data_IF_770801696331
#
_entry.id   IF_770801696331
#
_cell.length_a   1.000
_cell.length_b   1.000
_cell.length_c   1.000
_cell.angle_alpha   90.00
_cell.angle_beta   90.00
_cell.angle_gamma   90.00
#
_symmetry.space_group_name_H-M   'P 1'
#
loop_
_entity.id
_entity.type
_entity.pdbx_description
1 polymer ?
#
# COMPACT_ATOMS: atom_id res chain seq x y z
N UNK A 1 -10.97 7.01 22.20
CA UNK A 1 -12.59 7.25 21.42
C UNK A 1 -12.09 7.08 19.72
N UNK A 2 -12.69 5.80 19.41
CA UNK A 2 -12.40 5.50 18.08
C UNK A 2 -13.12 7.30 17.49
N UNK A 3 -12.37 7.27 16.36
CA UNK A 3 -12.52 8.34 15.27
C UNK A 3 -13.10 7.64 14.20
N UNK A 4 -13.71 7.23 13.72
CA UNK A 4 -14.61 6.91 12.40
C UNK A 4 -13.99 7.31 11.27
N UNK A 5 -13.90 8.85 11.56
CA UNK A 5 -13.41 9.68 10.85
C UNK A 5 -11.59 9.54 9.90
N UNK A 6 -10.83 8.79 11.00
CA UNK A 6 -9.53 8.56 10.72
C UNK A 6 -9.60 7.42 9.72
N UNK A 7 -10.80 6.37 9.87
CA UNK A 7 -10.74 5.42 8.98
C UNK A 7 -11.57 5.64 7.75
N UNK A 8 -12.08 6.54 7.52
CA UNK A 8 -13.14 7.33 6.10
C UNK A 8 -12.18 7.68 5.55
N UNK A 9 -10.97 8.78 6.17
CA UNK A 9 -9.89 9.00 5.16
C UNK A 9 -8.70 7.96 4.23
N UNK A 10 -9.34 6.88 4.75
CA UNK A 10 -8.23 6.27 4.35
C UNK A 10 -7.91 5.89 2.74
N UNK A 11 -9.43 5.75 2.34
CA UNK A 11 -10.03 5.80 0.62
C UNK A 11 -8.73 7.23 0.38
N UNK A 12 -8.98 8.24 0.94
CA UNK A 12 -8.35 9.44 -0.04
C UNK A 12 -6.91 9.82 0.46
N UNK A 13 -5.70 8.83 1.28
CA UNK A 13 -4.75 8.71 1.31
C UNK A 13 -4.14 8.10 0.45
N UNK A 14 -4.97 7.14 0.59
CA UNK A 14 -4.22 5.79 -0.63
C UNK A 14 -4.36 6.45 -1.87
N UNK A 15 -5.22 7.30 -3.01
CA UNK A 15 -5.73 7.49 -4.18
C UNK A 15 -4.04 8.91 -4.04
N UNK A 16 -4.14 9.52 -2.54
CA UNK A 16 -2.66 10.41 -2.95
C UNK A 16 -1.75 9.75 -3.18
N UNK A 17 -1.35 8.60 -2.36
CA UNK A 17 -0.15 7.70 -2.11
C UNK A 17 -0.36 7.33 -3.96
N UNK A 18 -1.09 6.95 -4.33
CA UNK A 18 -1.23 5.73 -5.25
C UNK A 18 -0.84 6.66 -6.50
N UNK A 19 -1.89 8.04 -6.44
CA UNK A 19 -1.05 9.23 -7.51
C UNK A 19 0.47 9.17 -7.85
N UNK A 20 1.20 9.15 -6.68
CA UNK A 20 2.56 9.48 -7.04
C UNK A 20 2.92 8.27 -7.96
N UNK A 21 2.07 7.16 -7.33
CA UNK A 21 2.92 6.04 -7.73
C UNK A 21 2.63 5.56 -9.05
N UNK A 22 1.53 6.53 -9.97
CA UNK A 22 1.17 6.42 -11.25
C UNK A 22 1.65 7.21 -12.14
N UNK A 23 2.31 8.24 -11.39
CA UNK A 23 2.96 9.12 -12.84
C UNK A 23 4.35 9.21 -12.42
N UNK A 24 4.76 8.54 -11.45
CA UNK A 24 6.70 8.54 -11.27
C UNK A 24 6.73 6.86 -11.56
N UNK A 25 6.00 6.13 -11.37
CA UNK A 25 6.26 4.79 -12.01
C UNK A 25 7.51 4.13 -13.37
N UNK A 26 6.70 4.62 -14.21
CA UNK A 26 7.14 4.46 -15.31
C UNK A 26 8.16 4.89 -15.91
N UNK A 27 8.35 6.39 -15.73
CA UNK A 27 9.93 7.05 -15.78
C UNK A 27 10.69 6.41 -14.91
N UNK A 28 9.68 5.95 -13.76
CA UNK A 28 11.41 5.57 -12.54
C UNK A 28 12.13 4.27 -13.39
N UNK A 29 10.55 3.35 -13.44
CA UNK A 29 11.05 1.78 -13.76
C UNK A 29 11.93 1.75 -15.14
N UNK A 30 11.97 2.44 -16.13
CA UNK A 30 13.14 2.69 -17.54
C UNK A 30 13.99 3.46 -17.08
N UNK A 31 14.29 3.82 -16.51
CA UNK A 31 15.63 4.54 -15.91
C UNK A 31 16.45 3.56 -14.99
N UNK A 32 15.86 3.04 -14.02
CA UNK A 32 16.37 2.81 -12.56
C UNK A 32 16.68 1.23 -12.50
N UNK A 33 15.53 0.26 -13.51
CA UNK A 33 15.46 -1.03 -13.84
C UNK A 33 17.03 -2.09 -13.46
N UNK A 34 17.35 -1.38 -14.61
CA UNK A 34 18.35 -2.43 -14.61
C UNK A 34 19.86 -1.79 -14.13
N UNK A 35 19.90 -1.13 -13.03
CA UNK A 35 20.52 -0.94 -12.79
C UNK A 35 20.68 -1.57 -10.67
N UNK A 36 19.19 -1.55 -10.70
CA UNK A 36 18.82 -2.01 -9.51
C UNK A 36 18.61 -3.97 -9.73
N UNK A 37 18.49 -4.20 -10.96
CA UNK A 37 18.76 -5.63 -11.01
C UNK A 37 19.86 -6.26 -11.06
N UNK A 38 21.19 -4.94 -11.60
CA UNK A 38 22.42 -5.34 -11.22
C UNK A 38 23.01 -5.79 -10.00
N UNK A 39 22.62 -4.74 -9.08
CA UNK A 39 22.79 -4.69 -7.87
C UNK A 39 21.87 -5.48 -6.69
N UNK A 40 20.92 -6.07 -7.22
CA UNK A 40 19.86 -7.04 -6.91
C UNK A 40 19.20 -7.96 -7.49
N UNK A 41 20.22 -9.33 -7.94
CA UNK A 41 19.51 -10.39 -8.73
C UNK A 41 18.47 -10.66 -8.46
N UNK A 42 18.22 -10.82 -7.18
CA UNK A 42 17.59 -12.07 -6.22
C UNK A 42 15.54 -11.00 -6.97
N UNK A 43 15.86 -9.46 -6.92
CA UNK A 43 14.79 -8.87 -7.58
C UNK A 43 14.33 -9.25 -8.84
N UNK A 44 15.08 -9.24 -9.72
CA UNK A 44 14.84 -9.48 -11.41
C UNK A 44 13.45 -10.08 -11.67
N UNK A 45 13.04 -11.26 -11.33
CA UNK A 45 12.02 -11.67 -11.79
C UNK A 45 10.40 -10.50 -11.42
N UNK A 46 10.25 -10.28 -10.50
CA UNK A 46 9.32 -9.28 -9.84
C UNK A 46 9.70 -7.69 -10.79
N UNK A 47 10.77 -7.43 -10.87
CA UNK A 47 11.40 -6.17 -11.38
C UNK A 47 10.78 -6.27 -12.71
N UNK A 48 11.45 -7.40 -13.93
CA UNK A 48 10.65 -8.02 -14.87
C UNK A 48 9.81 -7.89 -15.39
N UNK A 49 8.69 -8.04 -14.25
CA UNK A 49 7.27 -8.43 -14.24
C UNK A 49 6.48 -6.69 -13.81
N UNK A 50 6.92 -5.75 -12.92
CA UNK A 50 6.62 -4.61 -12.81
C UNK A 50 6.30 -3.77 -14.18
N UNK A 51 7.92 -3.58 -14.60
CA UNK A 51 8.31 -2.80 -15.76
C UNK A 51 7.63 -3.31 -17.00
N UNK A 52 7.08 -4.78 -17.38
CA UNK A 52 6.23 -5.01 -18.08
C UNK A 52 4.68 -4.42 -18.11
N UNK A 53 3.93 -3.63 -16.86
CA UNK A 53 3.21 -3.37 -16.52
C UNK A 53 2.47 -2.20 -16.86
N UNK A 54 1.66 -2.35 -17.83
CA UNK A 54 0.70 -0.84 -18.11
C UNK A 54 0.04 0.35 -17.37
N UNK A 55 0.45 1.28 -17.85
CA UNK A 55 -0.08 2.43 -16.69
C UNK A 55 -1.58 2.24 -16.90
N UNK A 56 -2.03 1.49 -17.85
CA UNK A 56 -3.63 1.32 -17.53
C UNK A 56 -4.28 0.24 -16.69
N UNK A 57 -3.30 -0.87 -16.54
CA UNK A 57 -3.06 -2.04 -15.80
C UNK A 57 -2.66 -1.82 -14.60
N UNK A 58 -1.93 -1.06 -13.96
CA UNK A 58 -1.71 -0.19 -12.61
C UNK A 58 -2.80 0.46 -12.61
N UNK A 59 -3.24 1.46 -12.79
CA UNK A 59 -4.63 2.23 -12.48
C UNK A 59 -5.77 1.09 -12.60
N UNK A 60 -5.95 0.14 -13.24
CA UNK A 60 -7.32 -0.68 -13.29
C UNK A 60 -6.85 -1.72 -11.74
N UNK A 61 -5.72 -1.62 -11.15
CA UNK A 61 -5.22 -2.29 -9.93
C UNK A 61 -5.78 -1.43 -8.70
N UNK A 62 -4.83 0.18 -8.82
CA UNK A 62 -5.55 1.15 -8.04
C UNK A 62 -6.95 1.17 -7.43
N UNK A 63 -7.63 1.16 -9.17
CA UNK A 63 -9.06 1.06 -8.93
C UNK A 63 -9.67 0.34 -7.79
N UNK A 64 -9.05 -0.53 -7.91
CA UNK A 64 -9.88 -2.14 -7.73
C UNK A 64 -9.47 -2.23 -5.74
N UNK A 65 -7.99 -1.57 -5.96
CA UNK A 65 -7.82 -2.05 -3.98
C UNK A 65 -8.57 -0.70 -3.46
N UNK A 66 -8.92 0.49 -4.42
CA UNK A 66 -9.80 1.60 -3.74
C UNK A 66 -11.08 1.23 -3.32
N UNK A 67 -11.68 0.79 -4.24
CA UNK A 67 -13.17 0.18 -4.26
C UNK A 67 -12.56 -1.20 -2.57
N UNK A 68 -12.24 -2.53 -2.45
CA UNK A 68 -11.76 -2.60 -1.52
C UNK A 68 -11.84 -2.23 0.16
N UNK A 69 -10.75 -0.86 0.05
CA UNK A 69 -10.81 0.02 1.18
C UNK A 69 -12.41 0.71 1.19
N UNK A 70 -13.09 1.09 0.24
CA UNK A 70 -14.36 1.72 0.23
C UNK A 70 -15.32 0.78 0.72
N UNK A 71 -15.15 -0.76 0.35
CA UNK A 71 -16.32 -1.83 1.08
C UNK A 71 -15.56 -2.15 1.91
N UNK A 72 -14.40 -1.55 2.92
CA UNK A 72 -13.59 -1.88 4.43
C UNK A 72 -14.30 -0.61 5.19
N UNK A 73 -14.66 0.26 4.86
CA UNK A 73 -15.85 1.66 5.30
C UNK A 73 -16.87 1.42 5.30
N UNK A 74 -17.60 0.57 4.47
CA UNK A 74 -18.67 0.31 4.36
C UNK A 74 -19.23 -0.72 5.48
N UNK A 75 -18.10 -1.77 5.77
CA UNK A 75 -18.31 -2.51 6.63
C UNK A 75 -17.98 -2.03 8.14
N UNK A 76 -16.88 -1.25 8.37
CA UNK A 76 -16.69 -0.65 9.42
C UNK A 76 -18.38 0.10 10.04
N UNK A 77 -18.93 0.64 9.17
CA UNK A 77 -20.37 2.07 9.56
C UNK A 77 -21.43 0.22 9.80
N UNK A 78 -21.42 -0.48 8.97
CA UNK A 78 -22.52 -1.47 9.27
C UNK A 78 -22.50 -2.55 9.72
N UNK A 79 -21.02 -2.99 9.93
CA UNK A 79 -20.47 -4.43 10.16
C UNK A 79 -19.90 -5.07 11.31
N UNK A 80 -18.31 -4.63 11.51
CA UNK A 80 -17.92 -4.76 11.96
C UNK A 80 -16.20 -3.65 11.31
N UNK A 81 -15.29 -2.96 12.32
CA UNK A 81 -14.15 -2.23 12.37
C UNK A 81 -13.15 -3.23 12.11
N UNK A 82 -12.88 -4.52 11.92
CA UNK A 82 -11.74 -4.95 11.82
C UNK A 82 -11.23 -5.35 10.25
N UNK A 83 -12.07 -5.32 8.99
CA UNK A 83 -11.87 -5.35 7.74
C UNK A 83 -11.15 -3.96 7.46
N UNK A 84 -11.40 -2.63 7.54
CA UNK A 84 -10.75 -0.79 7.68
C UNK A 84 -9.32 -1.07 8.59
N UNK A 85 -9.62 -2.19 10.17
CA UNK A 85 -8.31 -1.77 10.26
C UNK A 85 -7.42 -2.62 10.15
N UNK A 86 -7.35 -3.69 9.54
CA UNK A 86 -6.50 -4.62 9.02
C UNK A 86 -5.86 -3.98 7.42
N UNK A 87 -7.27 -3.37 6.62
CA UNK A 87 -6.23 -2.73 5.34
C UNK A 87 -5.23 -1.61 5.90
N UNK A 88 -6.20 -0.65 7.29
CA UNK A 88 -5.42 0.36 7.54
C UNK A 88 -3.59 -0.20 7.87
N UNK A 89 -3.39 -1.57 8.49
CA UNK A 89 -2.24 -2.06 8.65
C UNK A 89 -1.54 -2.27 7.21
N UNK A 90 -2.20 -2.71 6.54
CA UNK A 90 -1.63 -2.91 5.00
C UNK A 90 -1.28 -2.00 4.44
N UNK A 91 -1.52 -1.03 4.11
CA UNK A 91 -1.44 1.01 4.12
C UNK A 91 0.02 0.98 4.67
N UNK A 92 -0.14 1.67 6.10
CA UNK A 92 0.86 1.60 6.96
C UNK A 92 1.79 0.89 6.73
N UNK A 93 2.25 -0.39 6.89
CA UNK A 93 3.38 -1.24 6.15
C UNK A 93 3.25 -1.14 4.77
N UNK A 94 2.53 -1.05 3.93
CA UNK A 94 3.03 -0.22 2.73
C UNK A 94 4.19 0.65 2.31
N UNK A 95 3.34 1.75 3.03
CA UNK A 95 4.40 2.76 3.27
C UNK A 95 5.91 2.74 3.57
N UNK A 96 5.46 1.78 4.61
CA UNK A 96 7.11 1.50 5.02
C UNK A 96 8.08 1.11 4.20
N UNK A 97 7.30 0.15 3.45
CA UNK A 97 7.74 -0.76 2.15
C UNK A 97 8.60 0.06 1.08
N UNK A 98 8.20 1.32 0.91
CA UNK A 98 9.17 2.32 0.25
C UNK A 98 9.58 2.95 1.16
N UNK A 99 9.51 3.55 2.04
CA UNK A 99 10.88 3.85 3.18
C UNK A 99 11.75 3.08 2.92
N UNK A 100 12.03 1.54 2.96
CA UNK A 100 12.11 0.82 3.10
C UNK A 100 13.63 0.58 2.15
N UNK A 101 12.65 0.47 0.75
CA UNK A 101 13.10 0.52 -0.19
C UNK A 101 14.04 1.52 -1.05
N UNK A 102 13.36 3.17 -0.39
CA UNK A 102 14.33 3.97 -0.70
C UNK A 102 15.55 3.77 -0.06
N UNK A 103 15.37 3.55 1.29
CA UNK A 103 16.78 3.37 2.29
C UNK A 103 17.74 2.39 1.75
N UNK A 104 17.05 1.27 1.10
CA UNK A 104 18.47 0.20 0.65
C UNK A 104 19.03 0.37 -0.58
N UNK A 105 18.21 1.29 -1.75
CA UNK A 105 18.62 1.94 -2.62
C UNK A 105 19.42 3.15 -2.83
N UNK A 106 19.41 3.61 -1.43
CA UNK A 106 19.92 4.95 -0.93
C UNK A 106 19.62 6.21 -2.19
N UNK A 107 18.39 5.50 -2.82
CA UNK A 107 17.81 6.57 -3.86
C UNK A 107 16.03 6.20 -3.83
N UNK A 108 15.47 7.67 -4.63
CA UNK A 108 14.35 7.36 -5.13
C UNK A 108 13.40 6.31 -5.28
N UNK A 109 12.03 6.65 -4.32
CA UNK A 109 11.44 5.37 -5.53
C UNK A 109 9.84 5.78 -5.30
N UNK A 110 9.00 5.67 -6.64
CA UNK A 110 8.24 5.97 -6.39
C UNK A 110 6.79 5.36 -5.78
N UNK A 111 6.52 6.36 -4.68
CA UNK A 111 5.57 6.82 -3.86
C UNK A 111 6.25 7.29 -2.30
N UNK A 112 7.89 6.93 -2.14
CA UNK A 112 8.41 7.21 -1.48
C UNK A 112 7.91 9.20 -0.35
N UNK A 113 7.60 10.07 -1.62
CA UNK A 113 7.46 11.24 -1.14
C UNK A 113 6.35 11.60 -0.12
N UNK A 114 5.00 10.95 -0.76
CA UNK A 114 3.59 10.89 -0.26
C UNK A 114 3.99 9.79 1.28
N UNK A 115 5.08 8.59 0.75
CA UNK A 115 5.30 8.27 2.22
C UNK A 115 5.46 8.41 3.30
N UNK A 116 6.11 9.72 3.08
CA UNK A 116 6.93 10.58 4.02
C UNK A 116 6.22 11.56 4.58
N UNK A 117 5.16 12.04 4.04
CA UNK A 117 3.52 13.12 4.12
C UNK A 117 3.64 12.76 4.68
N UNK A 118 2.98 11.63 4.47
CA UNK A 118 1.34 10.32 5.03
C UNK A 118 1.74 9.92 6.81
N UNK A 119 3.17 10.02 7.35
CA UNK A 119 3.76 9.64 8.51
C UNK A 119 2.56 9.64 9.36
N UNK A 120 2.53 11.28 9.52
CA UNK A 120 1.90 11.81 10.84
C UNK A 120 0.78 10.87 11.05
N UNK A 121 -0.14 11.15 9.76
CA UNK A 121 -1.51 9.74 9.50
C UNK A 121 -1.34 9.15 10.19
N UNK A 122 -0.15 8.05 9.81
CA UNK A 122 0.19 6.32 10.16
C UNK A 122 0.25 6.35 11.63
N UNK A 123 1.39 7.74 12.34
CA UNK A 123 1.33 7.80 13.61
C UNK A 123 0.01 7.60 14.33
N UNK A 124 -0.80 8.54 13.80
CA UNK A 124 -2.46 8.73 14.62
C UNK A 124 -3.12 7.71 14.33
N UNK A 125 -2.94 6.65 13.08
CA UNK A 125 -3.45 5.32 12.92
C UNK A 125 -3.19 4.48 13.81
N UNK A 126 -1.83 4.28 14.16
CA UNK A 126 -1.21 2.98 15.02
C UNK A 126 -1.88 3.34 16.58
N UNK A 127 -1.88 4.74 16.58
CA UNK A 127 -2.30 4.67 18.23
C UNK A 127 -3.56 4.77 18.18
N UNK A 128 -4.63 4.99 17.53
CA UNK A 128 -6.06 4.45 17.61
C UNK A 128 -6.33 3.47 17.13
N UNK A 129 -5.26 2.25 16.84
CA UNK A 129 -5.35 0.97 16.47
C UNK A 129 -5.20 -0.03 18.13
N UNK A 130 -4.05 0.69 18.41
CA UNK A 130 -3.66 0.02 19.56
C UNK A 130 -3.92 0.55 20.75
N UNK A 131 -5.25 1.56 20.76
CA UNK A 131 -5.68 1.78 21.93
C UNK A 131 -7.30 1.14 21.77
N UNK A 132 -7.47 0.37 20.71
CA UNK A 132 -8.41 -0.04 20.46
C UNK A 132 -8.13 -1.80 20.58
N UNK A 133 -7.47 -2.00 20.30
CA UNK A 133 -7.14 -3.63 19.67
C UNK A 133 -6.17 -4.14 20.92
N UNK A 134 -6.07 -5.79 21.19
CA UNK A 134 -4.84 -5.54 22.03
C UNK A 134 -3.58 -5.85 20.84
N UNK A 135 -2.40 -6.10 21.34
CA UNK A 135 -1.09 -6.36 20.59
C UNK A 135 -1.69 -7.71 19.67
N UNK A 136 -1.93 -8.34 20.33
CA UNK A 136 -2.27 -9.85 19.57
C UNK A 136 -3.14 -9.23 18.21
N UNK A 137 -3.88 -9.06 18.62
CA UNK A 137 -5.05 -8.44 17.69
C UNK A 137 -4.78 -7.64 16.59
N UNK A 138 -4.24 -6.56 16.74
CA UNK A 138 -2.94 -5.92 15.75
C UNK A 138 -1.94 -6.20 15.29
N UNK A 139 -1.63 -7.64 15.79
CA UNK A 139 -0.60 -8.08 14.63
C UNK A 139 -1.04 -9.04 14.08
N UNK A 140 -2.08 -10.11 14.17
CA UNK A 140 -3.25 -10.38 12.95
C UNK A 140 -3.47 -9.64 12.43
N UNK A 141 -4.56 -8.45 12.71
CA UNK A 141 -5.03 -7.85 11.34
C UNK A 141 -3.49 -6.95 10.96
N UNK A 142 -2.57 -7.01 11.04
CA UNK A 142 -1.59 -6.81 10.44
C UNK A 142 -1.13 -7.76 9.17
N UNK A 143 -1.07 -8.97 9.65
CA UNK A 143 -1.09 -10.23 9.03
C UNK A 143 -2.00 -10.42 7.89
N UNK A 144 -3.07 -9.89 8.08
CA UNK A 144 -4.12 -10.46 7.78
C UNK A 144 -4.25 -9.54 6.40
N UNK A 145 -3.72 -8.14 6.70
CA UNK A 145 -3.70 -6.57 5.93
C UNK A 145 -3.00 -7.19 4.83
N UNK A 146 -1.32 -7.74 5.06
CA UNK A 146 -1.00 -7.84 4.25
C UNK A 146 -1.11 -9.04 3.32
N UNK A 147 -1.17 -10.48 3.80
CA UNK A 147 -2.03 -11.55 3.04
C UNK A 147 -3.31 -11.14 2.30
N UNK A 148 -4.24 -10.08 2.26
CA UNK A 148 -5.29 -9.83 1.89
C UNK A 148 -4.66 -9.14 1.10
N UNK A 149 -3.78 -8.54 0.89
CA UNK A 149 -3.41 -7.10 -0.19
C UNK A 149 -2.40 -7.96 -1.23
N UNK A 150 -1.59 -8.44 -0.53
CA UNK A 150 -0.58 -9.64 -1.73
C UNK A 150 -1.39 -10.59 -2.34
N UNK A 151 -2.47 -11.29 -2.08
CA UNK A 151 -3.35 -12.26 -2.57
C UNK A 151 -3.78 -11.63 -3.38
N UNK A 152 -4.55 -10.33 -3.41
CA UNK A 152 -5.26 -9.15 -4.32
C UNK A 152 -4.82 -9.06 -5.78
N UNK A 153 -3.24 -8.53 -5.07
CA UNK A 153 -2.19 -7.85 -5.72
C UNK A 153 -2.08 -9.48 -6.84
N UNK A 154 -1.55 -10.59 -6.34
CA UNK A 154 -1.17 -11.13 -6.91
C UNK A 154 -2.46 -11.73 -8.56
N UNK A 155 -3.51 -11.66 -7.71
CA UNK A 155 -4.81 -11.86 -8.78
C UNK A 155 -5.02 -10.70 -9.83
N UNK A 156 -4.85 -9.53 -9.36
CA UNK A 156 -5.16 -8.77 -9.82
C UNK A 156 -3.84 -8.35 -11.55
N UNK A 157 -2.67 -8.75 -11.15
CA UNK A 157 -1.94 -8.64 -11.75
C UNK A 157 -1.61 -9.67 -13.04
N UNK A 158 -2.28 -10.97 -12.55
CA UNK A 158 -3.18 -11.75 -13.56
C UNK A 158 -4.05 -11.59 -14.83
N UNK A 159 -5.14 -10.68 -14.11
CA UNK A 159 -6.09 -10.16 -15.29
C UNK A 159 -6.07 -9.29 -15.47
N UNK A 160 -4.79 -7.96 -15.16
CA UNK A 160 -4.51 -6.47 -15.63
C UNK A 160 -3.10 -6.74 -16.36
N UNK A 161 -2.70 -6.94 -17.12
CA UNK A 161 -1.26 -6.74 -17.83
C UNK A 161 -0.91 -5.31 -18.32
#
# INVERSE_FOLDING_TARGET
MFTPLLFMLLPIVFLIHDAEEIVVRRNWMDKNTDIVMLRFPWAKPMLTHLKAQSTRGFCSVVAEEFLLIALGVLCMIYVSSLPIAALMWGFILHLFVHIGQATLLRSYVPGLTTSIILLPYTVLAVRVLTLEFSAFTNLMLALAGILIVAFNLVVMHKIFK
#
